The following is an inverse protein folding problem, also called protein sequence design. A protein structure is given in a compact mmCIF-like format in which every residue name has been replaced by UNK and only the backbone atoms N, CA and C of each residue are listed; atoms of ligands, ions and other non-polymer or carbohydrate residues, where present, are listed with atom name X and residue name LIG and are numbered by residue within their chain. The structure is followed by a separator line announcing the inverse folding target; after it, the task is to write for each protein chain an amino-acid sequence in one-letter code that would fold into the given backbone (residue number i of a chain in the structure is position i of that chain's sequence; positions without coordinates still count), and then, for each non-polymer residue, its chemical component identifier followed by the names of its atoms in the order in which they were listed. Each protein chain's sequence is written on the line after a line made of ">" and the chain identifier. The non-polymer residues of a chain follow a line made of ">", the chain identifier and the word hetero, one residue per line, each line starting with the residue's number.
data_IF_552099252012
#
_entry.id   IF_552099252012
#
_cell.length_a   1.000
_cell.length_b   1.000
_cell.length_c   1.000
_cell.angle_alpha   90.00
_cell.angle_beta   90.00
_cell.angle_gamma   90.00
#
_symmetry.space_group_name_H-M   'P 1'
#
loop_
_entity.id
_entity.type
_entity.pdbx_description
1 polymer ?
#
# COMPACT_ATOMS: atom_id res chain seq x y z
N UNK A 1 1.67 -23.39 -1.31
CA UNK A 1 0.77 -24.38 -2.42
C UNK A 1 -0.22 -24.99 -2.90
N UNK A 2 -0.96 -25.42 -3.64
CA UNK A 2 -2.16 -26.25 -3.66
C UNK A 2 -2.08 -27.61 -3.23
N UNK A 3 -2.71 -27.90 -2.39
CA UNK A 3 -2.49 -29.59 -1.99
C UNK A 3 -3.81 -30.05 -2.47
N UNK A 4 -5.27 -29.45 -2.17
CA UNK A 4 -6.35 -30.27 -3.07
C UNK A 4 -7.01 -29.24 -3.63
N UNK A 5 -7.76 -29.83 -4.34
CA UNK A 5 -8.65 -29.21 -5.39
C UNK A 5 -10.02 -29.72 -5.47
N UNK A 6 -11.59 -29.75 -5.09
CA UNK A 6 -12.31 -29.79 -5.43
C UNK A 6 -12.67 -29.61 -6.50
N UNK A 7 -13.58 -30.44 -6.93
CA UNK A 7 -13.80 -30.80 -8.75
C UNK A 7 -14.44 -29.58 -9.36
N UNK A 8 -14.52 -28.49 -8.95
CA UNK A 8 -14.81 -27.18 -9.60
C UNK A 8 -13.82 -25.99 -9.58
N UNK A 9 -12.71 -26.18 -8.69
CA UNK A 9 -12.01 -25.14 -8.59
C UNK A 9 -10.90 -24.92 -9.63
N UNK A 10 -10.12 -26.18 -10.15
CA UNK A 10 -9.41 -26.56 -10.96
C UNK A 10 -9.81 -25.36 -12.40
N UNK A 11 -11.06 -25.52 -12.78
CA UNK A 11 -11.87 -24.81 -13.97
C UNK A 11 -12.26 -23.25 -13.66
N UNK A 12 -12.10 -23.08 -12.50
CA UNK A 12 -12.47 -21.64 -11.84
C UNK A 12 -11.15 -20.92 -11.83
N UNK A 13 -10.22 -21.57 -11.27
CA UNK A 13 -8.82 -20.90 -11.01
C UNK A 13 -8.10 -20.84 -12.14
N UNK A 14 -7.77 -22.11 -12.64
CA UNK A 14 -7.04 -22.43 -13.91
C UNK A 14 -5.68 -22.97 -12.60
N UNK A 15 -5.89 -23.53 -11.85
CA UNK A 15 -4.77 -24.17 -11.13
C UNK A 15 -4.73 -25.76 -10.83
N UNK A 16 -3.82 -26.51 -10.45
CA UNK A 16 -3.55 -27.47 -10.47
C UNK A 16 -3.10 -27.80 -8.87
N UNK A 17 -3.06 -28.84 -8.31
CA UNK A 17 -2.00 -29.54 -7.11
C UNK A 17 -1.10 -29.45 -7.62
N UNK A 18 -0.07 -29.12 -6.48
CA UNK A 18 1.19 -28.28 -6.09
C UNK A 18 1.54 -26.92 -6.93
N UNK A 19 1.02 -26.51 -7.64
CA UNK A 19 0.80 -24.41 -8.31
C UNK A 19 1.01 -23.76 -6.70
N UNK A 20 1.92 -23.24 -6.99
CA UNK A 20 2.51 -21.75 -6.12
C UNK A 20 1.44 -20.85 -6.37
N UNK A 21 1.03 -20.60 -5.50
CA UNK A 21 -0.17 -19.48 -5.29
C UNK A 21 0.04 -18.09 -4.37
N UNK A 22 -0.80 -16.99 -4.61
CA UNK A 22 -0.91 -16.18 -3.69
C UNK A 22 -2.59 -15.70 -3.36
N UNK A 23 -3.15 -15.76 -2.49
CA UNK A 23 -4.10 -15.31 -2.29
C UNK A 23 -4.59 -14.08 -1.83
N UNK A 24 -5.57 -13.51 -2.33
CA UNK A 24 -5.93 -12.10 -1.91
C UNK A 24 -6.73 -12.44 -0.40
N UNK A 25 -6.43 -11.39 0.31
CA UNK A 25 -7.37 -11.35 1.97
C UNK A 25 -8.53 -10.88 1.68
N UNK A 26 -8.86 -10.32 0.91
CA UNK A 26 -10.49 -10.16 0.38
C UNK A 26 -11.27 -11.46 -0.59
N UNK A 27 -12.36 -11.88 0.19
CA UNK A 27 -13.08 -12.25 -0.23
C UNK A 27 -14.13 -11.63 -1.12
N UNK A 28 -14.73 -11.44 -2.07
CA UNK A 28 -15.88 -10.60 -2.69
C UNK A 28 -16.93 -11.29 -2.89
N UNK A 29 -18.32 -11.01 -2.10
CA UNK A 29 -19.39 -11.62 -2.70
C UNK A 29 -19.79 -11.92 -3.98
N UNK A 30 -18.87 -11.00 -5.26
CA UNK A 30 -19.16 -11.28 -6.35
C UNK A 30 -20.42 -10.96 -7.03
N UNK A 31 -21.52 -10.52 -6.41
CA UNK A 31 -23.11 -10.34 -6.43
C UNK A 31 -23.32 -9.05 -6.42
N UNK A 32 -22.99 -7.82 -5.30
CA UNK A 32 -23.77 -6.40 -4.98
C UNK A 32 -22.56 -5.86 -6.24
N UNK A 33 -23.19 -4.27 -6.10
CA UNK A 33 -23.16 -3.66 -7.30
C UNK A 33 -21.67 -3.19 -7.40
N UNK A 34 -20.65 -2.83 -6.50
CA UNK A 34 -18.74 -2.73 -6.39
C UNK A 34 -18.67 -3.88 -7.16
N UNK A 35 -19.19 -5.12 -6.52
CA UNK A 35 -18.30 -6.16 -7.03
C UNK A 35 -18.37 -6.62 -9.00
N UNK A 36 -19.99 -6.27 -9.29
CA UNK A 36 -19.74 -6.06 -10.55
C UNK A 36 -19.69 -5.05 -11.58
N UNK A 37 -18.81 -3.81 -10.75
CA UNK A 37 -18.50 -2.83 -11.43
C UNK A 37 -16.66 -3.12 -11.16
N UNK A 38 -16.25 -3.88 -10.60
CA UNK A 38 -15.00 -4.48 -11.10
C UNK A 38 -14.28 -3.62 -9.76
N UNK A 39 -15.16 -3.32 -8.64
CA UNK A 39 -14.42 -2.81 -7.61
C UNK A 39 -15.01 -3.63 -6.49
N UNK A 40 -14.21 -4.94 -5.97
CA UNK A 40 -14.41 -5.89 -4.89
C UNK A 40 -14.03 -5.51 -3.85
N UNK A 41 -12.69 -4.80 -3.14
CA UNK A 41 -12.49 -4.08 -2.19
C UNK A 41 -13.56 -3.06 -1.77
N UNK A 42 -14.72 -2.61 -2.24
CA UNK A 42 -15.77 -1.78 -1.61
C UNK A 42 -16.96 -2.90 -1.66
N UNK A 43 -16.47 -3.93 -1.66
CA UNK A 43 -17.52 -5.55 -1.52
C UNK A 43 -18.62 -5.00 0.14
N UNK A 44 -19.82 -5.07 0.12
CA UNK A 44 -20.36 -5.04 1.07
C UNK A 44 -20.55 -5.98 1.77
N UNK A 45 -20.28 -7.07 1.34
CA UNK A 45 -20.41 -8.56 2.38
C UNK A 45 -18.73 -8.91 2.76
N UNK A 46 -17.71 -8.10 1.91
CA UNK A 46 -16.52 -8.66 2.14
C UNK A 46 -15.69 -9.49 3.31
N UNK A 47 -15.99 -10.38 2.97
CA UNK A 47 -15.38 -11.72 3.69
C UNK A 47 -13.56 -11.22 3.60
N UNK A 48 -12.99 -11.51 5.01
CA UNK A 48 -11.79 -11.55 4.99
C UNK A 48 -10.71 -12.64 5.64
N UNK A 49 -9.68 -13.13 4.87
CA UNK A 49 -8.92 -14.21 5.84
C UNK A 49 -8.08 -13.17 6.65
N UNK A 50 -8.07 -14.05 8.16
CA UNK A 50 -7.06 -13.44 9.17
C UNK A 50 -7.62 -12.07 9.75
N UNK A 51 -8.95 -11.53 8.70
CA UNK A 51 -8.95 -10.32 9.60
C UNK A 51 -10.58 -9.68 9.66
N UNK A 52 -11.79 -10.49 8.99
CA UNK A 52 -12.78 -10.54 9.06
C UNK A 52 -13.91 -12.05 9.37
N UNK A 53 -13.29 -12.50 9.03
CA UNK A 53 -13.62 -14.27 9.31
C UNK A 53 -12.70 -14.49 10.46
N UNK A 54 -13.81 -15.18 11.58
CA UNK A 54 -13.22 -15.97 12.70
C UNK A 54 -12.93 -16.79 12.18
N UNK A 55 -11.97 -17.47 13.58
CA UNK A 55 -11.32 -19.17 13.42
C UNK A 55 -12.39 -20.12 14.06
N UNK A 56 -13.31 -19.42 14.68
CA UNK A 56 -14.74 -20.64 15.18
C UNK A 56 -15.44 -20.66 13.69
N UNK A 57 -15.92 -19.83 12.63
CA UNK A 57 -16.14 -20.52 11.82
C UNK A 57 -15.85 -21.80 10.52
N UNK A 58 -16.65 -22.52 10.74
CA UNK A 58 -16.08 -23.69 9.88
C UNK A 58 -16.10 -23.09 8.38
N UNK A 59 -14.57 -24.13 7.80
CA UNK A 59 -13.62 -25.62 8.53
C UNK A 59 -12.73 -24.72 9.35
N UNK A 60 -12.62 -23.80 9.78
CA UNK A 60 -11.57 -23.38 10.85
C UNK A 60 -10.47 -22.90 10.38
N UNK A 61 -10.45 -23.12 9.06
CA UNK A 61 -9.12 -22.64 8.51
C UNK A 61 -8.73 -21.40 7.54
N UNK A 62 -9.18 -20.52 7.92
CA UNK A 62 -9.70 -18.60 7.75
C UNK A 62 -8.28 -17.80 7.71
N UNK A 63 -7.43 -18.36 8.30
CA UNK A 63 -5.89 -17.51 8.40
C UNK A 63 -4.89 -18.42 8.04
N UNK A 64 -3.53 -17.23 7.80
CA UNK A 64 -2.73 -17.86 6.89
C UNK A 64 -1.54 -17.97 8.11
N UNK A 65 -1.22 -18.03 9.36
CA UNK A 65 -0.86 -18.43 10.28
C UNK A 65 -1.17 -20.12 10.80
N UNK A 66 -1.14 -20.63 9.37
CA UNK A 66 -1.64 -22.25 9.78
C UNK A 66 -0.85 -22.92 8.58
N UNK A 67 -0.82 -24.63 8.78
CA UNK A 67 0.20 -25.25 8.36
C UNK A 67 -1.18 -25.26 6.78
N UNK A 68 -2.53 -25.47 6.78
CA UNK A 68 -3.23 -25.51 5.53
C UNK A 68 -4.50 -24.19 5.37
N UNK A 69 -4.38 -23.37 4.27
CA UNK A 69 -5.85 -22.22 3.92
C UNK A 69 -6.80 -22.95 3.64
N UNK A 70 -8.38 -22.46 4.10
CA UNK A 70 -9.08 -23.32 3.33
C UNK A 70 -8.97 -22.34 2.06
N UNK A 71 -9.55 -22.35 0.75
CA UNK A 71 -9.58 -21.89 -0.31
C UNK A 71 -11.82 -21.26 -0.88
N UNK A 72 -11.80 -20.65 -0.08
CA UNK A 72 -13.49 -20.16 -0.36
C UNK A 72 -13.61 -19.92 -2.08
N UNK A 73 -14.57 -20.46 -2.41
CA UNK A 73 -15.01 -20.56 -4.07
C UNK A 73 -15.13 -19.24 -4.00
N UNK A 74 -15.05 -17.99 -3.56
CA UNK A 74 -15.07 -16.71 -4.16
C UNK A 74 -13.59 -15.87 -3.72
N UNK A 75 -12.54 -17.11 -3.11
CA UNK A 75 -11.16 -16.40 -2.99
C UNK A 75 -10.37 -15.72 -4.36
N UNK A 76 -9.55 -14.91 -4.42
CA UNK A 76 -9.07 -14.68 -5.32
C UNK A 76 -7.65 -15.20 -5.17
N UNK A 77 -7.25 -16.08 -5.74
CA UNK A 77 -6.19 -16.70 -6.42
C UNK A 77 -5.14 -15.92 -7.34
N UNK A 78 -3.66 -15.89 -7.33
CA UNK A 78 -2.97 -15.57 -8.65
C UNK A 78 -1.77 -16.71 -8.58
N UNK A 79 -1.75 -17.48 -9.58
CA UNK A 79 -0.32 -18.18 -9.94
C UNK A 79 0.51 -17.66 -9.83
N UNK A 80 1.91 -18.29 -9.08
CA UNK A 80 3.14 -17.41 -8.89
C UNK A 80 3.96 -17.87 -10.13
N UNK A 81 4.96 -17.47 -11.36
CA UNK A 81 6.06 -17.97 -11.75
C UNK A 81 6.94 -18.54 -10.88
N UNK A 82 7.61 -19.34 -11.14
CA UNK A 82 8.76 -20.40 -10.66
C UNK A 82 9.44 -20.01 -10.11
N UNK A 83 10.17 -18.82 -11.51
CA UNK A 83 11.43 -18.28 -10.91
C UNK A 83 11.39 -17.44 -9.84
N UNK A 84 10.36 -16.46 -9.23
CA UNK A 84 10.03 -15.93 -8.20
C UNK A 84 10.49 -16.71 -6.93
N UNK A 85 11.61 -15.87 -6.17
CA UNK A 85 12.02 -16.47 -4.81
C UNK A 85 10.49 -16.26 -3.80
N UNK A 86 10.24 -17.05 -2.75
CA UNK A 86 9.33 -17.22 -2.00
C UNK A 86 9.42 -15.92 -1.07
N UNK A 87 10.30 -15.54 -0.67
CA UNK A 87 10.75 -14.45 0.50
C UNK A 87 9.74 -13.29 -0.11
N UNK A 88 10.59 -12.62 -1.68
CA UNK A 88 9.79 -11.58 -2.11
C UNK A 88 8.06 -12.05 -2.26
N UNK A 89 7.86 -13.26 -2.36
CA UNK A 89 6.46 -13.25 -2.91
C UNK A 89 5.22 -12.70 -1.52
N UNK A 90 6.31 -12.69 -0.39
CA UNK A 90 4.99 -12.28 0.83
C UNK A 90 5.07 -11.14 0.75
N UNK A 91 5.57 -9.65 -0.20
CA UNK A 91 5.31 -8.35 -0.24
C UNK A 91 4.23 -8.30 -1.28
N UNK A 92 3.49 -9.04 -1.68
CA UNK A 92 2.52 -8.71 -2.94
C UNK A 92 1.69 -7.88 -2.39
N UNK A 93 0.65 -8.32 -1.10
CA UNK A 93 -0.21 -7.55 -0.74
C UNK A 93 0.20 -5.95 -0.34
N UNK A 94 1.23 -5.57 0.42
CA UNK A 94 2.31 -4.41 0.48
C UNK A 94 1.99 -3.57 -0.79
N UNK A 95 3.14 -4.69 -1.81
CA UNK A 95 3.68 -3.86 -3.20
C UNK A 95 2.17 -3.59 -3.96
N UNK A 96 0.67 -4.29 -3.97
CA UNK A 96 -0.08 -3.95 -4.85
C UNK A 96 -0.87 -2.93 -4.44
N UNK A 97 -0.82 -3.11 -3.22
CA UNK A 97 -1.86 -1.52 -2.17
C UNK A 97 -0.56 -0.14 -2.51
N UNK A 98 0.66 -0.56 -2.71
CA UNK A 98 1.33 0.92 -2.75
C UNK A 98 1.69 1.44 -4.64
N UNK A 99 1.71 0.26 -5.02
CA UNK A 99 1.28 0.49 -6.88
C UNK A 99 0.22 1.19 -6.95
N UNK A 100 -0.99 0.99 -6.66
CA UNK A 100 -2.46 1.45 -6.72
C UNK A 100 -2.13 3.08 -6.08
N UNK A 101 -1.61 3.20 -5.21
CA UNK A 101 -1.58 5.05 -4.06
C UNK A 101 -0.42 5.44 -4.63
N UNK A 102 1.11 4.96 -4.61
CA UNK A 102 2.40 5.76 -5.38
C UNK A 102 2.08 6.20 -6.76
N UNK A 103 1.12 5.15 -7.68
CA UNK A 103 1.22 5.60 -9.08
C UNK A 103 0.11 5.37 -9.51
N UNK A 104 -0.76 4.71 -9.70
CA UNK A 104 -2.23 4.01 -10.35
C UNK A 104 -3.62 5.36 -10.08
N UNK A 105 -3.74 5.94 -8.45
CA UNK A 105 -4.67 6.78 -8.08
C UNK A 105 -3.86 8.06 -8.36
N UNK A 106 -2.61 8.53 -7.96
CA UNK A 106 -2.05 9.96 -8.32
C UNK A 106 -1.52 10.03 -9.51
N UNK A 107 -1.46 8.63 -10.51
CA UNK A 107 -0.94 8.99 -11.83
C UNK A 107 0.56 9.75 -12.04
N UNK A 108 1.31 9.02 -11.34
CA UNK A 108 2.68 9.60 -10.94
C UNK A 108 3.18 9.39 -12.24
N UNK A 109 4.05 10.57 -13.03
CA UNK A 109 4.70 10.15 -14.12
C UNK A 109 5.94 10.81 -13.85
N UNK A 110 6.67 10.42 -15.51
CA UNK A 110 8.09 10.96 -14.90
C UNK A 110 8.68 12.26 -14.78
N UNK A 111 9.31 12.36 -14.36
CA UNK A 111 9.75 13.62 -14.06
C UNK A 111 8.91 14.06 -12.61
N UNK A 112 8.24 14.33 -12.58
CA UNK A 112 7.15 14.53 -10.78
C UNK A 112 8.12 14.31 -9.25
N UNK A 113 7.85 15.23 -9.14
CA UNK A 113 8.13 15.54 -7.56
C UNK A 113 6.99 14.44 -6.24
N UNK A 114 7.63 13.41 -5.44
CA UNK A 114 6.96 12.53 -4.33
C UNK A 114 7.47 12.53 -3.36
N UNK A 115 6.71 13.09 -2.61
CA UNK A 115 6.68 12.81 -1.32
C UNK A 115 6.35 12.14 -0.56
N UNK A 116 7.14 10.80 0.02
CA UNK A 116 6.10 9.74 0.88
C UNK A 116 7.05 9.73 2.01
N UNK A 117 5.48 9.97 3.44
CA UNK A 117 5.39 9.98 4.48
C UNK A 117 5.31 8.37 5.60
N UNK A 118 6.30 8.15 5.74
CA UNK A 118 6.60 7.07 6.98
C UNK A 118 7.17 5.90 5.84
N UNK A 119 8.21 5.79 6.35
CA UNK A 119 9.60 4.84 5.85
C UNK A 119 9.23 3.68 5.91
N UNK A 120 8.02 3.18 6.79
CA UNK A 120 8.00 1.38 6.85
C UNK A 120 7.88 0.80 5.33
N UNK A 121 7.40 -0.39 5.59
CA UNK A 121 7.25 -0.98 4.79
C UNK A 121 6.45 -0.52 3.07
N UNK A 122 5.51 0.08 3.30
CA UNK A 122 4.98 0.56 2.65
C UNK A 122 5.57 1.46 1.89
N UNK A 123 6.13 2.56 2.54
CA UNK A 123 6.86 4.07 2.64
C UNK A 123 7.80 3.15 1.78
N UNK A 124 8.84 2.53 1.89
CA UNK A 124 10.44 2.11 1.33
C UNK A 124 9.41 1.32 -0.17
N UNK A 125 8.32 0.84 0.10
CA UNK A 125 8.09 0.03 -1.73
C UNK A 125 7.35 1.13 -2.45
N UNK A 126 7.18 2.11 -2.07
CA UNK A 126 6.52 3.27 -2.42
C UNK A 126 8.22 4.22 -3.11
N UNK A 127 8.83 4.46 -2.50
CA UNK A 127 9.91 5.28 -3.13
C UNK A 127 10.77 3.77 -4.16
N UNK A 128 10.40 2.58 -3.77
CA UNK A 128 10.85 1.77 -5.13
C UNK A 128 10.46 1.85 -6.21
N UNK A 129 8.76 2.10 -6.09
CA UNK A 129 8.04 2.11 -7.71
C UNK A 129 8.19 3.83 -8.06
N UNK A 130 8.37 4.53 -7.34
CA UNK A 130 8.21 6.09 -7.74
C UNK A 130 9.84 6.41 -8.66
N UNK A 131 10.86 5.84 -8.14
CA UNK A 131 12.37 5.05 -8.78
C UNK A 131 12.25 4.63 -10.44
N UNK A 132 11.43 3.59 -9.93
CA UNK A 132 11.06 2.05 -11.57
C UNK A 132 10.25 3.52 -12.25
N UNK A 133 9.50 4.07 -11.71
CA UNK A 133 8.56 5.28 -12.97
C UNK A 133 9.55 6.81 -12.92
N UNK A 134 10.83 6.15 -13.15
CA UNK A 134 11.58 7.59 -13.23
C UNK A 134 11.39 8.99 -12.73
N UNK A 135 11.03 8.88 -11.44
CA UNK A 135 9.97 10.30 -10.60
C UNK A 135 11.13 10.81 -10.36
N UNK A 136 11.40 12.45 -11.07
CA UNK A 136 12.13 13.40 -11.06
C UNK A 136 12.53 14.02 -9.55
N UNK A 137 12.24 13.48 -8.85
CA UNK A 137 12.60 14.07 -7.12
C UNK A 137 11.26 13.17 -5.96
N UNK A 138 12.41 12.25 -5.60
CA UNK A 138 11.93 11.52 -4.79
C UNK A 138 12.02 11.54 -2.83
N UNK A 139 11.55 12.22 -2.14
CA UNK A 139 11.49 12.38 -0.82
C UNK A 139 11.36 11.65 0.23
N UNK A 140 11.84 10.97 1.17
CA UNK A 140 11.04 10.60 1.82
C UNK A 140 11.44 10.40 3.17
N UNK A 141 9.97 10.99 4.17
CA UNK A 141 9.88 11.66 5.43
C UNK A 141 9.83 10.45 6.86
N UNK A 142 10.51 10.31 7.86
CA UNK A 142 10.07 9.45 8.55
C UNK A 142 10.84 10.40 10.27
N UNK A 143 10.75 9.84 11.69
CA UNK A 143 11.29 10.13 12.68
C UNK A 143 12.74 9.72 13.01
N UNK A 144 13.46 9.99 14.22
CA UNK A 144 14.24 9.47 14.45
C UNK A 144 14.44 8.10 14.66
N UNK A 145 13.52 7.76 15.16
CA UNK A 145 13.42 6.36 15.26
C UNK A 145 13.23 5.03 14.09
N UNK A 146 13.41 5.64 12.84
CA UNK A 146 13.36 5.47 11.68
C UNK A 146 14.82 5.34 10.39
N UNK A 147 15.86 5.93 11.52
CA UNK A 147 17.10 6.68 11.08
C UNK A 147 17.50 5.04 10.08
N UNK A 148 17.39 3.33 10.60
CA UNK A 148 17.86 3.12 9.31
C UNK A 148 17.08 2.68 8.33
N UNK A 149 15.93 2.85 8.43
CA UNK A 149 14.89 2.97 7.47
C UNK A 149 14.81 3.85 6.38
N UNK A 150 15.73 4.98 7.03
CA UNK A 150 15.57 6.48 6.05
C UNK A 150 16.92 6.11 5.29
N UNK A 151 17.65 5.38 5.85
CA UNK A 151 19.00 4.72 5.05
C UNK A 151 18.68 3.73 3.85
N UNK A 152 17.74 2.75 4.12
CA UNK A 152 17.25 1.80 3.22
C UNK A 152 16.61 2.39 2.21
N UNK A 153 14.98 3.80 2.35
CA UNK A 153 15.15 4.87 1.40
C UNK A 153 15.36 4.85 0.68
N UNK A 154 16.94 5.70 0.97
CA UNK A 154 17.79 5.83 0.22
C UNK A 154 18.26 4.80 -0.86
N UNK A 155 19.01 3.62 -0.60
CA UNK A 155 19.34 2.47 -1.54
C UNK A 155 18.32 2.34 -2.05
N UNK A 156 17.05 3.09 -1.41
CA UNK A 156 15.95 2.11 -2.55
C UNK A 156 15.23 3.28 -3.96
N UNK A 157 16.43 3.99 -3.65
CA UNK A 157 16.10 5.49 -4.87
C UNK A 157 15.98 6.83 -4.19
N UNK A 158 15.21 7.12 -3.05
CA UNK A 158 14.92 8.05 -2.59
C UNK A 158 16.42 9.59 -2.25
N UNK A 159 15.83 10.48 -3.01
CA UNK A 159 17.05 11.10 -3.65
C UNK A 159 17.53 12.03 -2.46
N UNK A 160 16.24 12.14 -1.28
CA UNK A 160 16.14 13.20 -0.06
C UNK A 160 15.74 12.11 1.15
N UNK A 161 15.98 12.37 2.13
CA UNK A 161 15.79 11.70 3.37
C UNK A 161 15.39 12.78 4.66
N UNK A 162 13.99 12.94 5.16
CA UNK A 162 14.21 14.07 6.56
C UNK A 162 13.50 13.22 7.28
N UNK A 163 14.50 13.48 8.73
CA UNK A 163 14.02 13.07 9.82
C UNK A 163 13.15 14.66 10.34
N UNK A 164 12.05 14.15 10.52
CA UNK A 164 10.93 15.48 11.05
C UNK A 164 11.19 15.71 12.68
N UNK A 165 12.25 14.78 13.18
CA UNK A 165 12.35 15.48 14.93
C UNK A 165 13.37 16.19 14.62
N UNK A 166 14.56 16.68 13.28
CA UNK A 166 15.62 17.23 13.39
C UNK A 166 15.30 18.62 12.48
N UNK A 167 14.65 18.45 11.58
CA UNK A 167 14.19 19.58 10.79
C UNK A 167 12.39 19.86 10.37
N UNK A 168 11.65 20.90 9.98
CA UNK A 168 10.72 20.99 9.78
C UNK A 168 10.41 20.40 8.29
N UNK A 169 9.95 19.74 7.68
CA UNK A 169 9.67 19.13 6.65
C UNK A 169 8.80 19.67 5.35
N UNK A 170 8.05 20.45 5.60
CA UNK A 170 7.43 21.51 4.92
C UNK A 170 8.78 22.57 3.91
N UNK A 171 9.24 23.24 5.06
CA UNK A 171 10.21 24.00 4.41
C UNK A 171 11.58 22.86 4.09
N UNK A 172 11.63 22.10 4.31
CA UNK A 172 12.98 21.44 3.57
C UNK A 172 11.98 20.57 2.15
N UNK A 173 11.01 20.41 1.76
CA UNK A 173 10.46 19.80 0.75
C UNK A 173 10.58 21.08 -0.28
N UNK A 174 10.06 22.54 0.28
CA UNK A 174 10.38 23.93 -0.57
C UNK A 174 11.24 24.18 -0.81
N UNK A 175 12.21 23.94 -0.27
CA UNK A 175 14.09 24.37 -0.20
C UNK A 175 14.29 23.21 -1.40
N UNK A 176 14.15 22.04 -1.75
CA UNK A 176 14.65 20.67 -2.05
C UNK A 176 14.31 21.03 -3.62
N UNK A 177 12.77 21.52 -3.89
CA UNK A 177 11.99 21.49 -5.28
C UNK A 177 11.95 22.87 -5.28
N UNK A 178 13.29 23.88 -5.26
CA UNK A 178 13.39 25.35 -5.81
C UNK A 178 11.85 26.24 -5.40
N UNK A 179 11.56 25.92 -4.12
CA UNK A 179 9.90 26.72 -4.18
C UNK A 179 9.02 26.00 -4.87
N UNK A 180 8.48 25.21 -5.62
CA UNK A 180 7.55 24.73 -6.41
C UNK A 180 6.50 23.57 -5.77
N UNK A 181 7.26 22.98 -4.59
CA UNK A 181 6.78 21.99 -3.77
C UNK A 181 6.32 20.72 -4.88
N UNK A 182 5.48 19.73 -4.30
CA UNK A 182 5.35 18.34 -4.50
C UNK A 182 4.59 18.08 -5.94
N UNK A 183 4.29 17.10 -6.11
CA UNK A 183 2.98 17.10 -7.04
C UNK A 183 2.20 16.08 -6.56
N UNK A 184 2.74 15.23 -6.01
CA UNK A 184 2.26 14.09 -5.12
C UNK A 184 3.37 13.95 -3.44
N UNK A 185 2.18 14.02 -2.36
CA UNK A 185 2.25 13.62 -1.11
C UNK A 185 1.56 12.06 -0.99
N UNK A 186 2.42 11.07 -0.61
CA UNK A 186 1.48 9.56 -0.20
C UNK A 186 1.88 9.61 1.16
N UNK A 187 1.00 9.54 1.91
CA UNK A 187 0.99 9.64 3.45
C UNK A 187 0.79 8.03 3.58
N UNK A 188 1.31 7.48 4.15
CA UNK A 188 1.72 5.84 4.64
C UNK A 188 1.83 5.66 6.08
N UNK A 189 2.00 6.89 7.02
CA UNK A 189 2.40 7.05 8.57
C UNK A 189 1.22 6.28 9.54
N UNK A 190 1.36 6.08 10.28
CA UNK A 190 0.58 5.17 11.36
C UNK A 190 0.27 6.47 12.71
N UNK A 191 -0.59 6.40 12.88
CA UNK A 191 -1.33 7.39 13.95
C UNK A 191 -1.52 8.45 14.15
N UNK A 192 -0.40 9.48 13.61
CA UNK A 192 0.01 10.57 13.85
C UNK A 192 -0.69 11.44 12.83
N UNK A 193 -1.89 12.94 13.16
CA UNK A 193 -1.95 13.57 12.42
C UNK A 193 -1.45 14.92 11.48
N UNK A 194 -0.36 14.72 12.31
CA UNK A 194 0.46 15.92 11.94
C UNK A 194 1.16 15.68 10.40
N UNK A 195 1.43 14.51 9.69
CA UNK A 195 1.74 14.28 8.64
C UNK A 195 0.61 14.49 7.30
N UNK A 196 -0.61 14.86 7.87
CA UNK A 196 -2.16 14.87 6.83
C UNK A 196 -1.68 16.59 6.86
N UNK A 197 -1.76 17.21 7.52
CA UNK A 197 -1.57 18.32 7.30
C UNK A 197 -0.01 18.84 6.89
N UNK A 198 0.92 18.61 7.31
CA UNK A 198 2.29 18.63 6.44
C UNK A 198 2.49 18.29 4.86
N UNK A 199 1.45 17.54 4.76
CA UNK A 199 1.38 17.28 3.59
C UNK A 199 0.87 17.43 2.60
N UNK A 200 -0.77 18.14 3.08
CA UNK A 200 -1.25 19.28 2.26
C UNK A 200 -0.13 20.62 2.04
N UNK A 201 0.54 21.05 2.97
CA UNK A 201 1.04 21.87 2.93
C UNK A 201 2.37 21.61 1.87
N UNK A 202 2.86 20.61 2.00
CA UNK A 202 3.88 20.27 0.74
C UNK A 202 3.92 20.36 -0.20
N UNK A 203 2.03 20.39 -0.59
CA UNK A 203 2.17 19.87 -2.74
C UNK A 203 1.21 21.45 -3.35
N UNK A 204 1.88 21.38 -4.18
CA UNK A 204 1.81 22.36 -4.83
C UNK A 204 0.43 22.68 -5.98
N UNK A 205 -0.25 23.49 -5.66
CA UNK A 205 -1.26 23.65 -6.48
C UNK A 205 -1.50 22.48 -7.77
N UNK A 206 -2.90 21.98 -6.85
CA UNK A 206 -3.28 21.11 -7.96
C UNK A 206 -2.16 19.91 -8.18
N UNK A 207 -1.93 19.95 -6.92
CA UNK A 207 -1.00 18.11 -6.83
C UNK A 207 -2.10 17.40 -6.13
N UNK A 208 -1.50 16.15 -5.45
CA UNK A 208 -2.52 15.11 -5.44
C UNK A 208 -2.02 14.95 -3.81
N UNK A 209 -3.03 15.16 -2.60
CA UNK A 209 -2.51 14.25 -1.54
C UNK A 209 -3.12 12.76 -1.54
N UNK A 210 -2.75 11.40 -1.44
CA UNK A 210 -3.22 10.15 -1.07
C UNK A 210 -2.77 10.27 0.26
N UNK A 211 -4.03 9.83 1.17
CA UNK A 211 -4.35 9.18 2.37
C UNK A 211 -4.21 7.72 2.39
N UNK A 212 -3.24 6.88 3.13
CA UNK A 212 -3.17 5.62 3.28
C UNK A 212 -2.66 5.00 4.56
N UNK A 213 -2.15 6.07 5.37
CA UNK A 213 -2.13 5.89 6.76
C UNK A 213 -2.90 5.68 7.74
N UNK A 214 -3.61 4.47 8.62
CA UNK A 214 -4.58 4.50 9.66
C UNK A 214 -4.10 5.36 11.04
N UNK A 215 -4.94 6.21 11.18
CA UNK A 215 -5.15 7.94 11.96
C UNK A 215 -5.51 7.07 13.72
N UNK A 216 -5.97 5.69 13.33
CA UNK A 216 -6.26 5.09 14.74
C UNK A 216 -7.78 6.07 15.71
N UNK A 217 -8.44 6.68 14.72
CA UNK A 217 -9.40 7.69 15.15
C UNK A 217 -9.11 9.03 15.52
N UNK A 218 -7.76 8.91 15.80
CA UNK A 218 -7.31 10.66 15.69
C UNK A 218 -8.19 11.37 14.95
N UNK A 219 -8.32 12.80 15.54
CA UNK A 219 -9.17 13.84 14.57
C UNK A 219 -8.10 14.87 14.43
N UNK A 220 -8.34 15.46 13.32
CA UNK A 220 -7.85 16.94 12.81
C UNK A 220 -8.69 17.86 13.42
N UNK A 221 -8.32 18.67 14.66
CA UNK A 221 -8.79 19.74 15.23
C UNK A 221 -8.69 21.24 14.07
N UNK A 222 -7.15 20.92 13.92
CA UNK A 222 -6.69 22.38 12.86
C UNK A 222 -6.78 22.53 11.76
N UNK A 223 -7.94 21.54 10.79
CA UNK A 223 -7.86 21.95 9.34
C UNK A 223 -8.43 22.62 9.11
N UNK A 224 -7.95 23.42 7.97
CA UNK A 224 -8.72 24.58 7.22
C UNK A 224 -9.22 23.95 6.21
N UNK A 225 -10.05 24.25 5.20
CA UNK A 225 -10.66 23.80 3.73
C UNK A 225 -10.45 24.56 2.95
N UNK A 226 -9.42 25.60 3.20
CA UNK A 226 -8.99 26.59 2.13
C UNK A 226 -7.44 26.29 1.77
N UNK A 227 -7.44 25.08 2.68
CA UNK A 227 -6.05 24.56 1.93
C UNK A 227 -6.20 23.64 1.28
N UNK A 228 -7.29 22.95 0.64
CA UNK A 228 -7.66 22.39 -0.37
C UNK A 228 -7.36 22.03 -1.75
#
# INVERSE_FOLDING_TARGET
>A
FVEKLGSNAKKRWGVKEGDRVIVETSIPCGKCLSCKDGRPVFCAENMGYGIRIGFDLKPHLWGGYASHLYLHPNARLHKVPDNIPTGPMSLFNPLSNVVRWAWKKPALREGQTIVIEGPGQRGLLGVAIAKKLNAGLIICTGTDKDEYRLKLAKQLGADVTIDVTKENPVERVFKETGGEKADIVLDVSMGAVEPILQGIEMLKKGGTFVNAGVKSHNVISNFSSDKL
#
